data_IF_627430408065
#
_entry.id   IF_627430408065
#
_cell.length_a   1.000
_cell.length_b   1.000
_cell.length_c   1.000
_cell.angle_alpha   90.00
_cell.angle_beta   90.00
_cell.angle_gamma   90.00
#
_symmetry.space_group_name_H-M   'P 1'
#
loop_
_entity.id
_entity.type
_entity.pdbx_description
1 polymer ?
#
# COMPACT_ATOMS: atom_id res chain seq x y z
N UNK A 1 -18.42 -4.42 -24.86
CA UNK A 1 -18.42 -5.35 -23.34
C UNK A 1 -18.67 -4.10 -22.64
N UNK A 2 -19.74 -4.07 -21.64
CA UNK A 2 -19.59 -3.24 -20.54
C UNK A 2 -18.63 -3.50 -19.53
N UNK A 3 -17.94 -1.58 -19.64
CA UNK A 3 -16.72 -1.73 -18.68
C UNK A 3 -17.36 -2.06 -17.06
N UNK A 4 -17.22 -2.47 -16.46
CA UNK A 4 -17.53 -2.93 -15.21
C UNK A 4 -16.49 -1.53 -14.44
N UNK A 5 -17.75 -0.58 -14.24
CA UNK A 5 -17.07 0.62 -13.22
C UNK A 5 -16.72 -0.02 -11.98
N UNK A 6 -15.39 -0.07 -11.77
CA UNK A 6 -15.26 -0.25 -9.50
C UNK A 6 -15.93 0.76 -9.27
N UNK A 7 -16.95 1.03 -8.20
CA UNK A 7 -17.48 1.69 -7.78
C UNK A 7 -16.32 2.36 -6.95
N UNK A 8 -16.47 3.26 -6.26
CA UNK A 8 -16.28 4.01 -5.32
C UNK A 8 -15.93 3.29 -4.05
N UNK A 9 -14.54 3.39 -3.45
CA UNK A 9 -14.18 2.43 -1.84
C UNK A 9 -15.17 3.05 -0.84
N UNK A 10 -15.52 4.20 -0.70
CA UNK A 10 -16.71 4.16 0.13
C UNK A 10 -17.97 3.41 -0.03
N UNK A 11 -18.61 3.36 -1.12
CA UNK A 11 -19.72 3.02 -1.25
C UNK A 11 -19.44 0.89 -1.11
N UNK A 12 -18.19 0.69 -1.37
CA UNK A 12 -18.16 -1.15 -0.90
C UNK A 12 -18.04 -1.04 0.32
N UNK A 13 -17.22 0.07 1.22
CA UNK A 13 -17.31 -0.16 2.80
C UNK A 13 -18.62 -0.13 3.26
N UNK A 14 -19.43 1.22 2.63
CA UNK A 14 -20.65 0.94 3.20
C UNK A 14 -21.79 -0.15 2.96
N UNK A 15 -21.51 -0.50 2.14
CA UNK A 15 -22.30 -2.14 1.45
C UNK A 15 -21.66 -2.98 2.18
N UNK A 16 -20.79 -3.50 2.47
CA UNK A 16 -20.17 -4.68 3.16
C UNK A 16 -20.78 -4.58 4.57
N UNK A 17 -20.67 -2.78 5.65
CA UNK A 17 -21.22 -2.70 6.53
C UNK A 17 -23.06 -3.17 6.64
N UNK A 18 -23.82 -2.78 5.55
CA UNK A 18 -25.14 -3.07 5.52
C UNK A 18 -25.44 -4.39 5.51
N UNK A 19 -24.52 -5.18 4.74
CA UNK A 19 -24.44 -6.53 4.36
C UNK A 19 -24.51 -7.31 5.22
N UNK A 20 -22.87 -7.06 6.70
CA UNK A 20 -23.29 -7.62 7.54
C UNK A 20 -24.07 -7.67 8.04
N UNK A 21 -24.70 -6.16 8.45
CA UNK A 21 -25.90 -5.92 9.65
C UNK A 21 -26.89 -6.41 9.09
N UNK A 22 -27.55 -6.66 7.96
CA UNK A 22 -28.70 -7.82 7.25
C UNK A 22 -28.45 -8.98 7.69
N UNK A 23 -26.92 -9.45 7.86
CA UNK A 23 -26.56 -10.98 8.34
C UNK A 23 -26.74 -11.65 9.51
N UNK A 24 -26.72 -10.79 10.41
CA UNK A 24 -27.53 -10.92 11.56
C UNK A 24 -29.00 -10.89 11.92
N UNK A 25 -29.78 -11.01 11.03
CA UNK A 25 -30.94 -11.08 11.12
C UNK A 25 -31.10 -12.47 10.96
N UNK A 26 -30.03 -13.59 10.00
CA UNK A 26 -30.72 -14.64 9.47
C UNK A 26 -29.61 -15.77 10.19
N UNK A 27 -28.96 -15.15 10.60
CA UNK A 27 -27.94 -15.84 11.75
C UNK A 27 -29.11 -16.32 13.29
N UNK A 28 -29.12 -17.96 13.57
CA UNK A 28 -29.99 -17.93 14.77
C UNK A 28 -28.89 -17.37 15.79
N UNK A 29 -29.40 -16.91 16.82
CA UNK A 29 -28.98 -16.41 18.04
C UNK A 29 -27.83 -14.97 17.70
N UNK A 30 -28.02 -14.30 16.83
CA UNK A 30 -27.55 -12.82 16.41
C UNK A 30 -28.31 -12.04 17.08
N UNK A 31 -28.08 -10.71 17.37
CA UNK A 31 -28.62 -10.30 18.13
C UNK A 31 -29.29 -8.99 16.15
N UNK A 32 -30.35 -8.70 16.17
CA UNK A 32 -30.26 -7.88 14.94
C UNK A 32 -29.87 -6.28 15.18
N UNK A 33 -28.71 -6.06 14.50
CA UNK A 33 -28.12 -5.21 14.21
C UNK A 33 -28.60 -3.17 13.58
N UNK A 34 -29.08 -3.00 14.02
CA UNK A 34 -30.15 -1.72 13.32
C UNK A 34 -28.81 -0.21 12.97
N UNK A 35 -29.18 0.31 14.67
CA UNK A 35 -28.70 1.49 14.97
C UNK A 35 -27.08 1.20 15.33
N UNK A 36 -26.31 0.30 15.37
CA UNK A 36 -25.33 -0.11 15.10
C UNK A 36 -24.23 -0.21 14.13
N UNK A 37 -25.11 0.22 12.56
CA UNK A 37 -24.39 0.52 11.54
C UNK A 37 -23.66 1.70 11.36
N UNK A 38 -24.73 3.20 12.50
CA UNK A 38 -23.60 4.02 12.33
C UNK A 38 -22.54 4.28 13.56
N UNK A 39 -22.79 3.13 14.87
CA UNK A 39 -21.51 3.27 15.61
C UNK A 39 -20.34 2.49 15.21
N UNK A 40 -20.50 1.87 14.08
CA UNK A 40 -19.67 0.91 13.96
C UNK A 40 -18.70 1.46 13.13
N UNK A 41 -19.04 2.32 12.17
CA UNK A 41 -18.18 3.79 11.56
C UNK A 41 -16.96 4.31 12.67
N UNK A 42 -17.59 4.71 13.60
CA UNK A 42 -16.94 5.50 14.90
C UNK A 42 -15.83 4.77 15.71
N UNK A 43 -16.72 3.49 16.04
CA UNK A 43 -16.05 2.62 16.80
C UNK A 43 -14.68 1.47 15.96
N UNK A 44 -14.95 1.26 14.66
CA UNK A 44 -13.40 1.18 13.52
C UNK A 44 -12.65 2.34 13.54
N UNK A 45 -12.96 3.60 12.91
CA UNK A 45 -12.13 4.48 13.05
C UNK A 45 -11.66 4.61 14.50
N UNK A 46 -12.16 4.79 15.36
CA UNK A 46 -11.51 4.72 17.07
C UNK A 46 -10.64 3.72 17.64
N UNK A 47 -11.03 2.51 16.85
CA UNK A 47 -10.12 1.30 17.55
C UNK A 47 -8.51 1.38 16.37
N UNK A 48 -9.06 1.97 15.47
CA UNK A 48 -7.76 2.02 13.92
C UNK A 48 -7.35 3.81 14.33
N UNK A 49 -7.38 4.37 15.23
CA UNK A 49 -7.00 5.77 15.02
C UNK A 49 -5.54 5.88 15.16
N UNK A 50 -4.42 4.89 15.85
CA UNK A 50 -3.54 4.81 15.64
C UNK A 50 -2.81 4.40 14.63
N UNK A 51 -3.18 3.74 13.66
CA UNK A 51 -2.46 3.27 12.51
C UNK A 51 -3.32 4.31 11.29
N UNK A 52 -4.78 4.90 11.50
CA UNK A 52 -4.82 6.34 10.77
C UNK A 52 -3.81 7.60 10.83
N UNK A 53 -3.59 7.71 12.05
CA UNK A 53 -2.65 8.61 12.24
C UNK A 53 -1.06 8.52 12.17
N UNK A 54 -0.47 7.38 12.21
CA UNK A 54 0.43 7.00 11.98
C UNK A 54 0.67 7.25 9.75
N UNK A 55 -0.63 6.66 9.65
CA UNK A 55 0.01 6.96 7.93
C UNK A 55 -1.00 8.42 7.34
N UNK A 56 -1.47 8.98 8.24
CA UNK A 56 -1.90 10.61 7.61
C UNK A 56 -0.36 10.77 8.30
N UNK A 57 0.58 11.46 9.02
CA UNK A 57 2.28 11.82 9.34
C UNK A 57 2.76 11.62 8.71
N UNK A 58 3.19 10.14 8.25
CA UNK A 58 4.07 9.51 6.78
C UNK A 58 3.65 10.44 5.79
N UNK A 59 2.35 10.13 5.88
CA UNK A 59 1.40 10.51 3.94
C UNK A 59 1.71 11.89 3.65
N UNK A 60 1.79 12.67 4.96
CA UNK A 60 1.79 14.32 4.78
C UNK A 60 3.87 14.30 5.13
N UNK A 61 4.43 14.07 5.68
CA UNK A 61 5.72 14.35 5.21
C UNK A 61 6.36 13.41 3.78
N UNK A 62 6.06 12.33 3.55
CA UNK A 62 6.20 12.06 2.30
C UNK A 62 5.57 13.61 1.00
N UNK A 63 4.73 14.00 1.83
CA UNK A 63 3.87 14.84 0.11
C UNK A 63 4.78 15.97 0.37
N UNK A 64 5.51 16.50 1.76
CA UNK A 64 6.46 17.19 1.71
C UNK A 64 8.10 17.20 0.62
N UNK A 65 8.20 16.25 1.24
CA UNK A 65 9.82 15.67 0.86
C UNK A 65 9.23 15.58 -0.92
N UNK A 66 8.20 14.65 -1.09
CA UNK A 66 7.92 14.90 -3.00
C UNK A 66 7.59 16.39 -3.40
N UNK A 67 7.52 17.52 -2.67
CA UNK A 67 6.88 18.78 -3.01
C UNK A 67 8.46 19.40 -3.11
N UNK A 68 9.60 19.07 -2.78
CA UNK A 68 10.96 19.32 -3.00
C UNK A 68 11.56 18.74 -4.19
N UNK A 69 11.41 17.68 -4.71
CA UNK A 69 11.35 16.47 -5.96
C UNK A 69 12.70 15.78 -5.35
N UNK A 70 13.19 16.26 -4.12
CA UNK A 70 13.94 14.95 -3.26
C UNK A 70 14.10 13.51 -3.43
N UNK A 71 12.30 13.03 -3.83
CA UNK A 71 12.48 11.39 -4.28
C UNK A 71 13.13 11.26 -5.50
N UNK A 72 12.73 12.52 -6.32
CA UNK A 72 13.13 12.32 -7.75
C UNK A 72 14.63 12.49 -8.36
N UNK A 73 15.15 13.27 -7.51
CA UNK A 73 16.50 13.30 -8.03
C UNK A 73 17.26 12.24 -6.83
N UNK A 74 16.46 12.09 -5.76
CA UNK A 74 17.02 10.61 -5.20
C UNK A 74 17.14 9.28 -5.96
N UNK A 75 16.08 9.09 -6.26
CA UNK A 75 15.43 8.23 -7.51
C UNK A 75 16.62 8.10 -8.74
N UNK A 76 16.69 9.51 -9.61
CA UNK A 76 17.56 9.36 -10.86
C UNK A 76 19.42 9.40 -9.74
N UNK A 77 19.78 9.21 -8.92
CA UNK A 77 21.07 9.37 -8.68
C UNK A 77 21.19 7.91 -8.14
N UNK A 78 20.11 7.28 -7.34
CA UNK A 78 19.98 5.96 -6.99
C UNK A 78 20.10 4.63 -8.64
N UNK A 79 19.51 5.05 -9.33
CA UNK A 79 18.92 4.39 -10.59
C UNK A 79 20.99 4.54 -11.39
N UNK A 80 21.31 5.85 -11.26
CA UNK A 80 23.06 6.08 -11.68
C UNK A 80 23.52 5.02 -10.85
N UNK A 81 23.81 5.32 -9.53
CA UNK A 81 24.45 4.05 -8.93
C UNK A 81 24.32 2.90 -9.40
N UNK A 82 22.85 2.25 -9.19
CA UNK A 82 22.88 0.75 -9.73
C UNK A 82 23.47 0.52 -10.93
N UNK A 83 23.23 1.35 -11.90
CA UNK A 83 23.79 1.10 -13.34
C UNK A 83 25.19 0.86 -13.17
N UNK A 84 25.83 1.78 -12.16
CA UNK A 84 27.08 1.27 -12.54
C UNK A 84 27.46 -0.01 -11.59
N UNK A 85 27.13 -1.20 -11.02
CA UNK A 85 27.07 -1.99 -10.68
C UNK A 85 26.74 -3.14 -11.69
N UNK A 86 25.92 -2.95 -12.68
CA UNK A 86 25.92 -3.73 -14.19
C UNK A 86 27.47 -4.52 -14.06
N UNK A 87 28.60 -3.94 -13.65
CA UNK A 87 29.53 -4.88 -13.50
C UNK A 87 29.73 -6.09 -12.68
N UNK A 88 29.22 -6.04 -11.97
CA UNK A 88 28.43 -7.83 -11.12
C UNK A 88 27.70 -8.48 -12.15
N UNK A 89 27.71 -9.99 -12.52
CA UNK A 89 27.52 -10.60 -13.09
C UNK A 89 26.04 -11.06 -13.19
N UNK A 90 26.11 -11.14 -11.51
CA UNK A 90 24.42 -11.34 -11.41
C UNK A 90 23.40 -10.03 -11.93
N UNK A 91 23.92 -9.06 -11.91
CA UNK A 91 23.21 -7.41 -12.42
C UNK A 91 22.94 -7.50 -13.65
N UNK A 92 23.89 -7.67 -14.47
CA UNK A 92 24.12 -8.13 -15.65
C UNK A 92 23.07 -8.88 -16.45
N UNK A 93 22.67 -9.96 -16.03
CA UNK A 93 22.32 -11.32 -16.36
C UNK A 93 20.46 -10.98 -15.98
N UNK A 94 20.10 -10.45 -14.89
CA UNK A 94 18.74 -9.80 -14.51
C UNK A 94 18.39 -8.54 -14.96
N UNK A 95 18.98 -7.66 -14.99
CA UNK A 95 19.19 -6.51 -15.14
C UNK A 95 18.80 -5.90 -14.06
N UNK A 96 19.24 -4.07 -14.32
CA UNK A 96 18.94 -3.03 -12.95
C UNK A 96 17.85 -3.34 -12.22
N UNK A 97 16.50 -2.91 -13.07
CA UNK A 97 14.85 -3.25 -13.07
C UNK A 97 14.84 -4.00 -11.94
N UNK A 98 15.03 -5.70 -11.93
CA UNK A 98 14.63 -6.59 -11.73
C UNK A 98 15.28 -6.97 -10.56
N UNK A 99 16.78 -6.37 -10.62
CA UNK A 99 17.51 -6.40 -9.48
C UNK A 99 16.95 -5.44 -8.09
N UNK A 100 16.27 -4.25 -8.20
CA UNK A 100 15.80 -3.35 -7.37
C UNK A 100 14.44 -3.83 -7.26
N UNK A 101 13.76 -4.14 -7.90
CA UNK A 101 12.31 -4.68 -7.47
C UNK A 101 12.85 -6.24 -6.68
N UNK A 102 13.57 -7.15 -7.00
CA UNK A 102 14.00 -8.59 -5.71
C UNK A 102 14.38 -7.90 -3.95
N UNK A 103 15.36 -6.40 -4.62
CA UNK A 103 15.99 -6.12 -3.36
C UNK A 103 14.58 -5.54 -2.55
N UNK A 104 13.84 -4.52 -2.64
CA UNK A 104 12.89 -4.00 -2.44
C UNK A 104 11.95 -4.97 -1.87
N UNK A 105 11.17 -6.34 -2.96
CA UNK A 105 10.78 -7.42 -1.84
C UNK A 105 11.13 -8.13 -0.96
N UNK A 106 12.38 -8.05 -1.16
CA UNK A 106 13.01 -8.48 0.08
C UNK A 106 13.57 -7.98 1.72
N UNK A 107 13.70 -6.95 1.25
CA UNK A 107 13.35 -6.33 2.58
C UNK A 107 12.07 -5.85 3.31
N UNK A 108 10.96 -5.43 2.17
CA UNK A 108 9.30 -5.45 2.55
C UNK A 108 9.23 -6.78 3.49
N UNK A 109 9.64 -7.98 3.14
CA UNK A 109 9.70 -9.28 3.22
C UNK A 109 9.99 -9.82 5.06
N UNK A 110 11.43 -9.33 5.03
CA UNK A 110 12.03 -8.93 5.94
C UNK A 110 11.48 -8.00 7.14
N UNK A 111 11.27 -7.40 6.52
CA UNK A 111 10.09 -6.00 7.52
C UNK A 111 8.80 -6.75 7.99
N UNK A 112 8.37 -7.28 7.22
CA UNK A 112 6.92 -8.52 7.53
C UNK A 112 7.35 -9.59 8.62
N UNK A 113 8.34 -9.93 8.26
CA UNK A 113 8.87 -11.29 9.06
C UNK A 113 9.33 -11.18 10.54
N UNK A 114 10.37 -9.75 10.23
CA UNK A 114 10.74 -9.48 11.45
C UNK A 114 9.98 -8.58 13.03
N UNK A 115 9.31 -7.66 12.05
CA UNK A 115 8.78 -6.58 12.77
C UNK A 115 7.11 -7.05 12.79
N UNK A 116 6.16 -7.90 11.98
CA UNK A 116 5.15 -7.91 11.83
C UNK A 116 4.14 -6.75 10.94
N UNK A 117 5.42 -6.24 9.84
CA UNK A 117 4.91 -4.85 9.49
C UNK A 117 4.22 -5.38 8.29
N UNK A 118 2.41 -4.79 8.20
CA UNK A 118 1.39 -5.00 7.86
C UNK A 118 1.01 -3.94 7.13
N UNK A 119 -0.31 -3.07 8.06
CA UNK A 119 -0.40 -1.77 7.43
C UNK A 119 0.61 -0.61 7.31
N UNK A 120 1.44 -0.43 8.46
CA UNK A 120 2.03 0.54 8.14
C UNK A 120 2.81 0.51 6.70
N UNK A 121 2.78 -0.63 6.25
CA UNK A 121 3.47 -0.67 4.56
C UNK A 121 2.47 -0.09 3.72
N UNK A 122 1.64 0.32 3.99
CA UNK A 122 0.66 1.23 3.36
C UNK A 122 0.98 2.36 2.90
N UNK A 123 1.88 2.75 3.32
CA UNK A 123 2.32 4.65 3.94
C UNK A 123 3.68 4.43 2.72
N UNK A 124 4.60 3.95 2.59
CA UNK A 124 5.87 3.10 1.55
C UNK A 124 5.18 3.13 0.24
N UNK A 125 3.97 2.66 -0.27
CA UNK A 125 3.74 2.43 -1.15
C UNK A 125 3.77 4.01 -2.22
N UNK A 126 3.14 4.97 -1.43
CA UNK A 126 3.37 6.38 -2.22
C UNK A 126 5.11 6.64 -2.76
N UNK A 127 6.07 5.88 -2.16
CA UNK A 127 7.34 6.15 -2.61
C UNK A 127 7.49 4.61 -3.69
N UNK A 128 7.21 4.42 -3.20
CA UNK A 128 7.77 2.40 -3.98
C UNK A 128 7.27 3.12 -5.51
N UNK A 129 5.46 3.21 -5.84
CA UNK A 129 5.15 3.53 -6.86
C UNK A 129 5.69 4.41 -7.88
N UNK A 130 6.52 5.67 -7.36
CA UNK A 130 7.11 6.68 -8.29
C UNK A 130 8.70 6.01 -8.47
N UNK A 131 9.56 5.11 -7.94
CA UNK A 131 10.48 4.28 -8.06
C UNK A 131 9.85 3.47 -9.45
N UNK A 132 8.74 2.52 -8.86
CA UNK A 132 8.43 1.52 -10.56
C UNK A 132 8.57 1.74 -11.69
N UNK A 133 7.73 3.25 -11.41
CA UNK A 133 7.37 3.92 -12.81
C UNK A 133 8.63 4.43 -13.19
N UNK A 134 9.86 4.79 -12.45
CA UNK A 134 11.01 4.97 -12.92
C UNK A 134 12.12 4.08 -13.59
N UNK A 135 11.30 3.19 -13.13
CA UNK A 135 12.32 1.70 -14.09
C UNK A 135 11.58 1.08 -14.74
N UNK A 136 10.36 2.28 -15.55
CA UNK A 136 9.61 1.73 -16.53
C UNK A 136 8.50 0.54 -16.52
N UNK A 137 8.35 0.40 -14.40
CA UNK A 137 7.40 -0.84 -14.51
C UNK A 137 6.08 0.16 -13.85
N UNK A 138 4.75 -0.78 -14.19
CA UNK A 138 3.56 -0.12 -13.57
C UNK A 138 3.32 0.03 -12.74
N UNK A 139 2.08 0.59 -12.09
CA UNK A 139 1.48 0.79 -10.60
C UNK A 139 1.71 -0.27 -9.74
N UNK A 140 0.54 -1.12 -10.70
CA UNK A 140 0.59 -2.81 -9.91
C UNK A 140 1.77 -3.18 -9.67
N UNK A 141 2.95 -3.02 -10.48
CA UNK A 141 4.23 -3.75 -9.86
C UNK A 141 4.76 -2.97 -8.34
N UNK A 142 4.21 -1.16 -8.57
CA UNK A 142 5.10 -0.56 -7.21
C UNK A 142 3.98 -1.09 -6.30
N UNK A 143 2.64 -1.17 -5.96
CA UNK A 143 2.21 -1.74 -5.20
C UNK A 143 2.46 -3.33 -4.62
N UNK A 144 2.86 -4.08 -5.57
CA UNK A 144 2.78 -5.67 -5.20
C UNK A 144 4.50 -5.75 -4.36
N UNK A 145 5.36 -4.90 -4.90
CA UNK A 145 6.96 -4.91 -4.25
C UNK A 145 6.79 -4.35 -2.74
N UNK A 146 5.72 -4.10 -2.41
CA UNK A 146 5.25 -3.67 -0.61
C UNK A 146 4.43 -4.86 -0.19
N UNK A 147 3.71 -5.39 -1.19
CA UNK A 147 2.75 -6.22 -0.37
C UNK A 147 3.13 -7.40 -0.57
N UNK A 148 4.64 -7.91 -0.26
CA UNK A 148 4.87 -9.45 -0.33
C UNK A 148 5.09 -10.02 0.61
#
# INVERSE_FOLDING_TARGET
MKKFKVPNTYVIIFTVIVLCALSTWIVPGGEPQTWQIFSALYEGFSQQAGIIAFVLVIGGAFWVVNSTKAVDEGILNFISKVNTLERFSLVRKLGVGNMVIVLIMLLFGLFGAVFGMSEETIAFVAVVIPLAKSLGYDKVTGVLMVYV
#
